data_IF_629278511106
#
_entry.id   IF_629278511106
#
_cell.length_a   1.000
_cell.length_b   1.000
_cell.length_c   1.000
_cell.angle_alpha   90.00
_cell.angle_beta   90.00
_cell.angle_gamma   90.00
#
_symmetry.space_group_name_H-M   'P 1'
#
loop_
_entity.id
_entity.type
_entity.pdbx_description
1 polymer ?
#
# COMPACT_ATOMS: atom_id res chain seq x y z
N UNK A 1 17.71 35.08 0.78
CA UNK A 1 16.53 35.02 -0.24
C UNK A 1 16.21 33.40 -0.75
N UNK A 2 14.81 33.06 -0.48
CA UNK A 2 14.05 31.57 -1.21
C UNK A 2 14.09 32.12 -2.71
N UNK A 3 14.92 31.52 -3.55
CA UNK A 3 14.43 31.94 -5.11
C UNK A 3 13.27 31.06 -4.90
N UNK A 4 11.85 31.89 -5.43
CA UNK A 4 10.85 31.49 -5.99
C UNK A 4 11.09 30.20 -6.91
N UNK A 5 10.62 29.61 -6.34
CA UNK A 5 10.54 28.19 -7.07
C UNK A 5 10.13 28.25 -8.82
N UNK A 6 11.21 27.97 -9.77
CA UNK A 6 10.40 28.14 -10.92
C UNK A 6 9.19 26.61 -11.13
N UNK A 7 8.46 26.83 -11.74
CA UNK A 7 6.86 25.97 -11.85
C UNK A 7 7.80 24.75 -12.72
N UNK A 8 7.80 23.96 -11.64
CA UNK A 8 8.30 22.15 -11.98
C UNK A 8 7.43 21.52 -12.68
N UNK A 9 7.81 21.07 -14.13
CA UNK A 9 6.91 20.99 -15.11
C UNK A 9 5.95 19.40 -14.17
N UNK A 10 5.26 18.98 -13.93
CA UNK A 10 4.67 18.33 -13.40
C UNK A 10 4.94 16.88 -14.09
N UNK A 11 5.14 15.62 -13.59
CA UNK A 11 5.28 14.05 -13.62
C UNK A 11 4.45 13.74 -14.30
N UNK A 12 4.30 12.85 -15.33
CA UNK A 12 3.22 12.09 -16.11
C UNK A 12 2.54 11.30 -14.88
N UNK A 13 2.77 10.57 -13.94
CA UNK A 13 2.04 10.68 -12.82
C UNK A 13 1.35 11.35 -12.12
N UNK A 14 1.20 12.69 -11.97
CA UNK A 14 0.45 13.77 -11.36
C UNK A 14 -0.87 13.94 -12.17
N UNK A 15 -0.34 14.19 -13.77
CA UNK A 15 -0.86 14.49 -14.35
C UNK A 15 -2.14 12.55 -14.75
N UNK A 16 -1.52 11.83 -14.70
CA UNK A 16 -2.49 10.71 -14.37
C UNK A 16 -3.58 10.90 -13.37
N UNK A 17 -3.25 11.38 -12.18
CA UNK A 17 -3.99 11.21 -10.82
C UNK A 17 -4.85 12.19 -10.84
N UNK A 18 -4.36 13.48 -11.22
CA UNK A 18 -5.19 14.51 -11.82
C UNK A 18 -6.91 14.64 -12.71
N UNK A 19 -6.64 13.60 -13.61
CA UNK A 19 -7.85 13.23 -14.56
C UNK A 19 -8.19 12.03 -14.58
N UNK A 20 -7.47 11.11 -13.19
CA UNK A 20 -8.18 10.28 -12.62
C UNK A 20 -8.05 10.10 -11.01
N UNK A 21 -8.85 11.03 -10.46
CA UNK A 21 -8.72 11.09 -8.67
C UNK A 21 -9.30 10.50 -8.12
N UNK A 22 -9.91 9.35 -8.58
CA UNK A 22 -10.39 7.55 -8.18
C UNK A 22 -9.96 6.87 -8.34
N UNK A 23 -8.20 7.16 -9.16
CA UNK A 23 -7.53 5.92 -9.28
C UNK A 23 -8.05 4.90 -10.02
N UNK A 24 -9.34 4.49 -10.85
CA UNK A 24 -9.95 3.50 -11.72
C UNK A 24 -9.42 2.68 -12.48
N UNK A 25 -8.68 4.22 -13.29
CA UNK A 25 -8.51 3.65 -14.46
C UNK A 25 -9.18 3.00 -15.57
N UNK A 26 -8.80 1.97 -16.26
CA UNK A 26 -10.02 1.32 -17.06
C UNK A 26 -9.42 -0.48 -16.30
N UNK A 27 -9.52 -0.53 -15.03
CA UNK A 27 -8.55 -1.68 -14.53
C UNK A 27 -9.56 -3.06 -14.56
N UNK A 28 -11.57 -2.57 -14.19
CA UNK A 28 -12.15 -3.29 -14.09
C UNK A 28 -12.26 -3.87 -15.62
N UNK A 29 -12.53 -3.18 -16.71
CA UNK A 29 -12.83 -3.60 -18.18
C UNK A 29 -11.51 -4.11 -18.26
N UNK A 30 -10.04 -4.16 -18.45
CA UNK A 30 -8.87 -4.96 -18.33
C UNK A 30 -9.00 -6.19 -17.81
N UNK A 31 -9.52 -6.45 -16.70
CA UNK A 31 -9.98 -7.80 -15.80
C UNK A 31 -10.79 -8.33 -16.27
N UNK A 32 -12.09 -8.16 -17.09
CA UNK A 32 -12.27 -8.72 -17.61
C UNK A 32 -12.09 -9.22 -19.36
N UNK A 33 -11.30 -8.88 -19.47
CA UNK A 33 -11.29 -8.90 -21.22
C UNK A 33 -10.15 -9.96 -21.14
N UNK A 34 -10.49 -11.19 -21.86
CA UNK A 34 -9.95 -12.58 -21.95
C UNK A 34 -9.03 -12.39 -22.92
N UNK A 35 -8.94 -11.22 -23.86
CA UNK A 35 -8.09 -10.90 -24.58
C UNK A 35 -6.29 -10.52 -24.51
N UNK A 36 -6.36 -9.69 -23.04
CA UNK A 36 -5.19 -9.10 -22.64
C UNK A 36 -4.61 -9.85 -21.27
N UNK A 37 -3.37 -9.91 -21.35
CA UNK A 37 -2.40 -10.55 -20.31
C UNK A 37 -1.93 -9.75 -19.29
N UNK A 38 -2.30 -8.33 -19.69
CA UNK A 38 -1.42 -7.32 -18.60
C UNK A 38 -2.14 -5.89 -18.75
N UNK A 39 -2.31 -5.24 -18.05
CA UNK A 39 -2.44 -3.39 -17.28
C UNK A 39 -2.07 -2.95 -18.66
N UNK A 40 -2.53 -1.45 -19.17
CA UNK A 40 -1.58 -0.10 -19.81
C UNK A 40 -0.69 0.22 -18.53
N UNK A 41 0.53 1.00 -19.65
CA UNK A 41 1.62 1.52 -18.29
C UNK A 41 1.21 2.47 -17.43
N UNK A 42 -0.26 3.15 -17.89
CA UNK A 42 -0.80 4.25 -16.84
C UNK A 42 -1.72 3.80 -16.05
N UNK A 43 -2.56 2.57 -16.36
CA UNK A 43 -3.22 1.49 -15.46
C UNK A 43 -2.23 0.78 -14.52
N UNK A 44 -0.93 0.18 -14.99
CA UNK A 44 0.26 0.16 -14.16
C UNK A 44 0.28 1.25 -12.55
N UNK A 45 0.47 2.77 -12.88
CA UNK A 45 0.26 3.62 -11.89
C UNK A 45 -0.90 3.07 -10.88
N UNK A 46 -1.89 3.46 -11.56
CA UNK A 46 -3.40 2.89 -10.44
C UNK A 46 -3.46 1.68 -9.67
N UNK A 47 -3.46 0.30 -10.43
CA UNK A 47 -2.73 -0.80 -10.02
C UNK A 47 -1.88 -0.89 -8.53
N UNK A 48 -0.63 -0.18 -8.59
CA UNK A 48 -0.06 0.14 -7.18
C UNK A 48 -0.88 0.53 -6.28
N UNK A 49 -1.44 1.86 -6.34
CA UNK A 49 -2.60 2.50 -5.26
C UNK A 49 -3.87 0.94 -4.66
N UNK A 50 -3.80 0.37 -5.69
CA UNK A 50 -4.47 -1.06 -5.21
C UNK A 50 -3.66 -2.01 -4.83
N UNK A 51 -2.97 -1.30 -4.22
CA UNK A 51 -1.33 -3.01 -3.71
C UNK A 51 -0.67 -3.74 -4.91
N UNK A 52 -1.20 -3.62 -6.06
CA UNK A 52 -0.87 -4.35 -7.17
C UNK A 52 0.42 -3.73 -8.01
N UNK A 53 1.46 -5.16 -8.57
CA UNK A 53 2.47 -4.40 -9.24
C UNK A 53 2.47 -5.38 -10.43
N UNK A 54 2.45 -4.63 -11.57
CA UNK A 54 2.82 -5.22 -12.51
C UNK A 54 4.05 -6.05 -13.17
N UNK A 55 4.07 -7.21 -12.91
CA UNK A 55 5.72 -7.58 -13.60
C UNK A 55 5.59 -8.85 -14.37
N UNK A 56 6.79 -9.16 -15.12
CA UNK A 56 7.38 -9.91 -15.63
C UNK A 56 8.38 -10.79 -15.52
N UNK A 57 8.57 -12.57 -15.92
CA UNK A 57 9.34 -13.15 -15.18
C UNK A 57 10.66 -12.93 -16.02
N UNK A 58 11.11 -12.50 -15.46
CA UNK A 58 12.56 -11.92 -16.24
C UNK A 58 13.87 -12.73 -16.36
N UNK A 59 13.76 -13.98 -15.88
CA UNK A 59 14.06 -15.41 -16.05
C UNK A 59 13.90 -15.93 -17.40
N UNK A 60 12.45 -16.20 -17.66
CA UNK A 60 11.86 -16.32 -19.11
C UNK A 60 11.77 -15.52 -20.03
N UNK A 61 12.19 -14.00 -19.49
CA UNK A 61 12.22 -12.99 -20.91
C UNK A 61 12.84 -13.70 -22.40
N UNK A 62 13.77 -14.40 -22.16
CA UNK A 62 14.57 -15.00 -23.73
C UNK A 62 13.63 -15.36 -24.57
N UNK A 63 12.36 -16.09 -23.89
CA UNK A 63 11.32 -16.52 -24.36
C UNK A 63 10.00 -15.97 -24.73
N UNK A 64 9.86 -15.01 -24.24
CA UNK A 64 9.19 -13.77 -24.26
C UNK A 64 8.83 -13.18 -22.73
N UNK A 65 7.69 -12.33 -22.94
CA UNK A 65 7.25 -11.53 -21.38
C UNK A 65 6.04 -12.42 -21.45
N UNK A 66 6.29 -13.07 -19.60
CA UNK A 66 5.79 -13.89 -19.06
C UNK A 66 5.26 -12.88 -17.82
N UNK A 67 4.06 -12.43 -17.85
CA UNK A 67 3.30 -11.32 -17.03
C UNK A 67 2.51 -11.98 -15.48
N UNK A 68 3.05 -11.07 -14.67
CA UNK A 68 2.63 -11.55 -12.84
C UNK A 68 2.64 -10.16 -12.38
N UNK A 69 1.75 -10.62 -11.08
CA UNK A 69 1.69 -9.79 -10.32
C UNK A 69 1.86 -10.05 -9.32
N UNK A 70 2.70 -9.16 -8.39
CA UNK A 70 2.58 -9.16 -6.87
C UNK A 70 1.38 -8.08 -6.18
N UNK A 71 1.01 -8.83 -5.11
CA UNK A 71 -0.34 -8.13 -4.36
C UNK A 71 0.47 -8.03 -3.37
N UNK A 72 0.24 -7.12 -2.38
CA UNK A 72 0.67 -6.54 -1.39
C UNK A 72 -0.50 -5.95 -0.22
N UNK A 73 -0.38 -6.34 0.83
CA UNK A 73 -1.54 -6.53 2.11
C UNK A 73 -1.38 -5.27 2.64
N UNK A 74 -1.80 -4.29 3.69
CA UNK A 74 -2.35 -3.71 4.73
C UNK A 74 -2.86 -3.90 5.71
N UNK A 75 -1.39 -3.89 6.49
CA UNK A 75 -1.62 -5.52 7.69
C UNK A 75 -0.82 -4.05 8.81
N UNK A 76 -1.89 -3.08 9.55
CA UNK A 76 -1.01 -2.31 10.57
C UNK A 76 -0.73 -3.04 12.05
N UNK A 77 0.54 -2.18 12.07
CA UNK A 77 1.76 -2.99 12.74
C UNK A 77 2.37 -4.92 12.46
N UNK A 78 1.57 -5.14 11.28
CA UNK A 78 1.90 -6.79 10.71
C UNK A 78 1.12 -7.17 11.72
N UNK A 79 -0.31 -6.68 12.65
CA UNK A 79 -0.95 -8.05 13.81
C UNK A 79 -1.73 -8.38 12.43
N UNK A 80 -2.23 -9.82 12.92
CA UNK A 80 -2.98 -10.76 12.08
C UNK A 80 -3.80 -11.51 12.47
N UNK A 81 -5.56 -11.61 13.12
CA UNK A 81 -5.61 -12.73 13.16
C UNK A 81 -5.54 -14.47 12.84
N UNK A 82 -5.52 -15.31 13.60
CA UNK A 82 -4.85 -16.26 12.84
C UNK A 82 -6.05 -16.97 11.62
N UNK A 83 -6.84 -16.77 11.69
CA UNK A 83 -7.89 -17.15 10.33
C UNK A 83 -7.85 -16.62 9.28
N UNK A 84 -7.37 -14.89 9.27
CA UNK A 84 -6.89 -13.85 8.51
C UNK A 84 -5.60 -14.66 8.06
N UNK A 85 -4.67 -15.36 8.84
CA UNK A 85 -2.95 -15.82 7.88
C UNK A 85 -3.67 -17.16 7.16
N UNK A 86 -4.69 -17.90 7.95
CA UNK A 86 -4.91 -19.14 6.86
C UNK A 86 -5.31 -18.47 5.45
N UNK A 87 -6.62 -17.37 5.56
CA UNK A 87 -7.17 -16.73 4.13
C UNK A 87 -5.82 -16.53 3.40
N UNK A 88 -4.84 -16.08 4.27
CA UNK A 88 -3.07 -15.91 3.01
C UNK A 88 -2.67 -17.17 2.74
N UNK A 89 -2.18 -18.05 3.53
CA UNK A 89 -1.61 -19.35 3.06
C UNK A 89 -2.39 -19.84 2.24
N UNK A 90 -4.03 -19.88 2.02
CA UNK A 90 -4.90 -20.60 1.12
C UNK A 90 -4.73 -20.02 -0.66
N UNK A 91 -4.56 -18.92 -0.41
CA UNK A 91 -4.90 -17.78 -1.36
C UNK A 91 -3.30 -17.79 -2.24
N UNK A 92 -2.08 -17.89 -1.24
CA UNK A 92 -1.10 -18.58 -1.66
C UNK A 92 -1.13 -19.45 -2.75
N UNK A 93 -1.33 -20.71 -2.46
CA UNK A 93 -1.40 -22.19 -3.17
C UNK A 93 -2.34 -21.65 -3.81
N UNK A 94 -3.54 -21.22 -4.01
CA UNK A 94 -4.67 -21.33 -5.33
C UNK A 94 -4.58 -20.68 -6.20
N UNK A 95 -3.92 -19.24 -6.02
CA UNK A 95 -3.53 -18.13 -6.90
C UNK A 95 -2.39 -17.54 -7.60
N UNK A 96 -1.19 -17.55 -6.63
CA UNK A 96 0.11 -17.27 -6.17
C UNK A 96 1.05 -18.69 -6.56
N UNK A 97 2.41 -17.85 -6.14
CA UNK A 97 3.41 -19.35 -6.42
C UNK A 97 3.67 -20.03 -5.31
N UNK A 98 2.85 -20.02 -4.09
CA UNK A 98 2.97 -21.26 -3.34
C UNK A 98 3.41 -20.75 -2.14
N UNK A 99 3.85 -18.93 -2.02
CA UNK A 99 4.57 -18.58 -0.73
C UNK A 99 4.45 -17.46 -0.50
N UNK A 100 4.68 -17.16 0.93
CA UNK A 100 4.40 -15.80 1.12
C UNK A 100 5.56 -15.04 1.81
N UNK A 101 5.45 -14.36 1.35
CA UNK A 101 6.51 -13.18 1.35
C UNK A 101 6.23 -11.95 2.63
N UNK A 102 6.84 -12.42 3.62
CA UNK A 102 6.95 -11.44 5.00
C UNK A 102 7.75 -10.37 4.21
N UNK A 103 7.41 -9.23 4.68
CA UNK A 103 8.70 -7.73 4.17
C UNK A 103 9.18 -7.23 5.07
N UNK A 104 10.06 -5.93 4.79
CA UNK A 104 10.61 -5.12 6.03
C UNK A 104 9.78 -4.34 6.66
N UNK A 105 8.46 -4.36 6.13
CA UNK A 105 7.43 -3.21 6.27
C UNK A 105 6.35 -4.28 7.51
N UNK A 106 6.39 -5.14 7.82
CA UNK A 106 5.27 -6.05 8.86
C UNK A 106 4.04 -6.05 7.51
N UNK A 107 4.37 -6.40 6.59
CA UNK A 107 3.20 -6.93 5.69
C UNK A 107 3.62 -8.34 4.60
N UNK A 108 2.80 -8.56 3.85
CA UNK A 108 2.77 -9.66 3.27
C UNK A 108 2.68 -9.88 1.63
N UNK A 109 3.52 -10.61 0.71
CA UNK A 109 3.43 -10.27 -0.79
C UNK A 109 2.68 -11.71 -1.19
N UNK A 110 2.27 -11.90 -2.30
CA UNK A 110 1.55 -12.58 -2.86
C UNK A 110 2.42 -12.59 -4.13
N UNK A 111 3.13 -13.29 -4.63
CA UNK A 111 3.94 -13.36 -5.85
C UNK A 111 3.36 -14.08 -7.22
N UNK A 112 3.36 -14.20 -8.75
CA UNK A 112 3.52 -15.09 -9.52
C UNK A 112 1.97 -15.23 -9.59
N UNK A 113 0.82 -14.22 -9.19
CA UNK A 113 0.03 -14.39 -9.43
C UNK A 113 -0.67 -13.87 -11.16
N UNK A 114 -1.08 -14.66 -12.04
CA UNK A 114 -1.89 -14.34 -13.14
C UNK A 114 -2.88 -13.61 -13.10
N UNK A 115 -3.19 -12.31 -14.39
CA UNK A 115 -4.74 -11.74 -14.74
C UNK A 115 -5.78 -12.37 -14.57
N UNK A 116 -6.12 -13.26 -14.40
CA UNK A 116 -7.49 -14.26 -14.45
C UNK A 116 -7.44 -14.25 -12.48
N UNK A 117 -6.45 -14.73 -11.73
CA UNK A 117 -5.82 -14.49 -10.45
C UNK A 117 -6.73 -13.35 -9.44
N UNK A 118 -6.27 -12.21 -10.42
CA UNK A 118 -6.50 -11.31 -9.38
C UNK A 118 -7.81 -10.98 -8.91
N UNK A 119 -9.10 -10.71 -9.55
CA UNK A 119 -10.09 -10.61 -8.90
C UNK A 119 -10.36 -11.50 -7.97
N UNK A 120 -10.59 -12.85 -8.00
CA UNK A 120 -10.89 -14.03 -6.77
C UNK A 120 -9.89 -13.37 -5.47
N UNK A 121 -8.66 -13.57 -6.04
CA UNK A 121 -7.61 -12.93 -4.56
C UNK A 121 -7.78 -12.19 -3.98
N UNK A 122 -8.41 -10.88 -4.49
CA UNK A 122 -8.64 -9.38 -4.45
C UNK A 122 -9.93 -9.52 -3.12
N UNK A 123 -11.00 -10.30 -3.97
CA UNK A 123 -12.19 -10.24 -3.19
C UNK A 123 -12.11 -10.89 -1.73
N UNK A 124 -11.38 -12.25 -2.08
CA UNK A 124 -11.27 -12.56 -1.00
C UNK A 124 -10.67 -12.16 0.43
N UNK A 125 -9.56 -11.74 0.42
CA UNK A 125 -8.46 -10.48 0.88
C UNK A 125 -9.89 -9.82 1.69
N UNK A 126 -10.83 -9.45 1.20
CA UNK A 126 -11.75 -8.14 1.38
C UNK A 126 -12.60 -8.99 2.36
N UNK A 127 -13.14 -10.08 2.06
CA UNK A 127 -14.00 -11.16 2.56
C UNK A 127 -13.47 -11.04 3.82
N UNK A 128 -11.83 -11.40 4.18
CA UNK A 128 -11.47 -11.83 5.07
C UNK A 128 -11.41 -10.79 6.45
N UNK A 129 -11.94 -9.07 5.71
CA UNK A 129 -11.46 -8.26 6.25
C UNK A 129 -10.25 -7.39 6.14
N UNK A 130 -9.42 -8.22 5.72
CA UNK A 130 -7.87 -7.70 5.37
C UNK A 130 -8.40 -6.77 3.88
N UNK A 131 -7.12 -5.47 3.77
CA UNK A 131 -7.12 -4.65 2.27
C UNK A 131 -5.71 -4.80 1.74
N UNK A 132 -5.43 -4.62 0.42
CA UNK A 132 -4.26 -4.43 -0.46
C UNK A 132 -4.35 -2.50 -0.35
N UNK A 133 -6.03 -1.70 -0.20
CA UNK A 133 -6.08 -0.46 -0.50
C UNK A 133 -4.47 0.16 0.21
N UNK A 134 -3.88 1.20 -0.98
CA UNK A 134 -3.16 2.05 -0.59
C UNK A 134 -1.44 1.38 0.68
N UNK A 135 -1.65 0.24 0.42
CA UNK A 135 -0.40 -0.99 0.28
C UNK A 135 1.15 0.17 -0.74
N UNK A 136 0.55 0.13 -1.52
CA UNK A 136 1.62 1.00 -2.26
C UNK A 136 1.28 2.11 -2.90
N UNK A 137 1.93 2.56 -4.33
CA UNK A 137 1.16 3.92 -4.87
C UNK A 137 2.09 5.13 -3.74
N UNK A 138 1.52 6.10 -4.21
CA UNK A 138 2.25 7.77 -3.78
C UNK A 138 0.95 8.52 -2.36
N UNK A 139 0.56 7.16 -1.47
CA UNK A 139 0.08 7.26 0.23
C UNK A 139 1.33 6.94 0.87
N UNK A 140 0.40 7.24 2.25
CA UNK A 140 0.76 6.07 3.28
C UNK A 140 1.03 4.77 2.92
N UNK A 141 1.93 4.41 3.58
CA UNK A 141 2.66 2.51 3.21
C UNK A 141 2.13 2.46 4.37
N UNK A 142 2.45 1.24 4.75
CA UNK A 142 2.02 -0.05 5.87
C UNK A 142 2.40 1.12 7.08
N UNK A 143 1.61 1.22 8.29
CA UNK A 143 1.95 1.66 9.83
C UNK A 143 2.53 0.16 10.15
N UNK A 144 4.04 0.81 10.59
CA UNK A 144 4.60 -0.57 11.77
C UNK A 144 4.31 0.12 13.10
N UNK A 145 4.27 -0.72 13.91
CA UNK A 145 4.90 -1.09 15.50
C UNK A 145 5.60 -1.91 15.80
N UNK A 146 6.28 -2.02 17.06
CA UNK A 146 6.97 -3.12 17.71
C UNK A 146 6.10 -4.62 17.21
N UNK A 147 6.90 -5.91 16.81
CA UNK A 147 6.89 -6.77 16.70
C UNK A 147 6.21 -7.62 17.60
N UNK A 148 6.86 -7.19 18.81
CA UNK A 148 6.80 -7.88 20.07
C UNK A 148 5.38 -7.71 20.44
N UNK A 149 4.67 -8.79 20.89
CA UNK A 149 3.29 -8.93 21.70
C UNK A 149 3.69 -8.30 22.86
N UNK A 150 2.57 -7.54 23.19
CA UNK A 150 2.50 -6.29 24.25
C UNK A 150 2.21 -7.14 25.51
N UNK A 151 3.39 -6.92 25.88
CA UNK A 151 3.00 -7.49 27.90
C UNK A 151 2.55 -6.72 28.80
N UNK A 152 2.44 -5.13 28.23
CA UNK A 152 1.75 -4.27 29.61
C UNK A 152 0.46 -3.65 28.58
N UNK A 153 -0.56 -2.80 29.44
CA UNK A 153 -1.49 -2.08 28.65
C UNK A 153 -0.91 -0.60 27.95
N UNK A 154 -0.11 -0.19 28.04
CA UNK A 154 0.20 0.86 27.45
C UNK A 154 0.91 0.48 25.96
N UNK A 155 1.21 -0.40 25.95
CA UNK A 155 1.95 -0.96 24.64
C UNK A 155 0.62 -1.37 23.89
N UNK A 156 -0.48 -2.50 23.98
CA UNK A 156 -1.56 -2.26 23.36
C UNK A 156 -1.80 -0.73 22.84
N UNK A 157 -2.16 0.18 24.03
CA UNK A 157 -2.57 1.62 23.55
C UNK A 157 -1.74 2.32 22.17
N UNK A 158 0.10 2.06 21.92
CA UNK A 158 1.13 2.23 20.82
C UNK A 158 0.67 1.49 19.31
N UNK A 159 0.17 0.31 19.73
CA UNK A 159 -1.05 -0.84 18.57
C UNK A 159 -2.06 0.39 18.02
N UNK A 160 -2.97 0.05 19.46
CA UNK A 160 -4.38 0.49 18.62
C UNK A 160 -4.03 2.36 17.99
N UNK A 161 -3.24 3.43 18.27
CA UNK A 161 -2.89 4.47 18.09
C UNK A 161 -2.14 4.23 16.42
N UNK A 162 -1.35 3.23 16.17
CA UNK A 162 -0.80 3.02 15.01
C UNK A 162 -1.86 2.35 13.71
N UNK A 163 -2.85 1.86 14.63
CA UNK A 163 -4.12 1.01 13.65
C UNK A 163 -4.87 2.56 13.77
N UNK A 164 -5.17 3.22 14.11
CA UNK A 164 -5.91 4.66 14.12
C UNK A 164 -5.31 5.13 12.90
N UNK A 165 -4.27 5.50 13.30
CA UNK A 165 -3.26 6.25 11.83
C UNK A 165 -3.47 5.67 11.18
N UNK A 166 -3.21 4.40 10.97
CA UNK A 166 -3.79 3.55 9.74
C UNK A 166 -4.71 3.89 8.82
N UNK A 167 -6.07 3.63 9.91
CA UNK A 167 -7.27 3.93 9.33
C UNK A 167 -7.39 5.18 8.63
N UNK A 168 -6.77 6.39 9.57
CA UNK A 168 -7.34 7.74 8.92
C UNK A 168 -6.31 8.04 7.64
N UNK A 169 -5.46 7.50 7.80
CA UNK A 169 -4.80 7.68 5.83
C UNK A 169 -5.03 6.70 5.27
N UNK A 170 -5.78 6.43 5.19
CA UNK A 170 -6.65 5.69 4.08
C UNK A 170 -7.17 6.25 3.22
N UNK A 171 -7.09 6.22 1.44
CA UNK A 171 -7.74 7.34 0.54
C UNK A 171 -9.34 6.86 0.88
N UNK A 172 -10.31 7.62 0.42
CA UNK A 172 -11.60 7.68 0.15
C UNK A 172 -12.21 6.86 -1.18
N UNK A 173 -11.42 6.45 -1.63
CA UNK A 173 -11.74 6.15 -3.24
C UNK A 173 -12.49 4.84 -3.15
N UNK A 174 -13.89 5.00 -3.69
CA UNK A 174 -15.02 3.95 -4.00
C UNK A 174 -13.96 2.94 -5.12
N UNK A 175 -13.28 2.90 -5.88
CA UNK A 175 -12.59 2.32 -7.10
C UNK A 175 -12.50 1.09 -6.45
N UNK A 176 -11.74 1.23 -5.12
CA UNK A 176 -11.02 -0.43 -4.55
C UNK A 176 -12.52 -1.71 -4.74
N UNK A 177 -13.85 -1.06 -4.37
CA UNK A 177 -14.77 -1.96 -3.74
C UNK A 177 -15.70 -2.19 -4.86
N UNK A 178 -15.38 -0.90 -5.62
CA UNK A 178 -16.46 -1.30 -7.48
C UNK A 178 -15.88 -2.32 -8.30
N UNK A 179 -13.82 -2.21 -8.07
CA UNK A 179 -13.04 -3.03 -9.33
C UNK A 179 -13.02 -4.69 -8.58
N UNK A 180 -12.69 -4.75 -7.62
CA UNK A 180 -11.93 -5.90 -6.91
C UNK A 180 -13.11 -6.93 -6.26
N UNK A 181 -14.33 -6.09 -5.83
CA UNK A 181 -15.88 -6.84 -4.75
C UNK A 181 -16.96 -6.88 -6.07
N UNK A 182 -17.01 -5.89 -6.28
CA UNK A 182 -18.45 -5.79 -7.32
C UNK A 182 -18.01 -6.26 -9.04
N UNK A 183 -16.82 -6.13 -9.42
CA UNK A 183 -16.89 -5.71 -10.71
C UNK A 183 -16.90 -5.10 -11.66
N UNK A 184 -17.27 -3.88 -11.09
CA UNK A 184 -17.55 -2.55 -11.78
C UNK A 184 -16.42 -1.80 -12.30
N UNK A 185 -17.04 -1.48 -13.61
CA UNK A 185 -16.29 -0.27 -13.56
C UNK A 185 -16.66 1.00 -13.22
N UNK A 186 -15.62 1.73 -13.15
CA UNK A 186 -16.43 3.15 -12.12
C UNK A 186 -16.32 4.24 -14.04
N UNK A 187 -17.31 4.90 -14.13
CA UNK A 187 -17.19 5.99 -14.96
C UNK A 187 -16.72 6.98 -14.63
N UNK A 188 -15.39 7.49 -14.78
CA UNK A 188 -14.51 8.59 -14.91
C UNK A 188 -15.22 9.64 -15.10
N UNK A 189 -16.10 10.09 -15.90
CA UNK A 189 -16.45 11.11 -15.87
C UNK A 189 -17.65 11.40 -14.93
N UNK A 190 -18.41 10.61 -14.30
CA UNK A 190 -18.91 11.13 -13.19
C UNK A 190 -18.44 11.55 -11.97
N UNK A 191 -17.03 11.49 -11.67
CA UNK A 191 -15.84 11.37 -10.65
C UNK A 191 -14.74 12.15 -10.66
N UNK A 192 -14.68 12.82 -12.41
CA UNK A 192 -13.63 14.16 -12.30
C UNK A 192 -13.53 14.74 -11.35
N UNK A 193 -14.74 15.08 -10.42
CA UNK A 193 -14.57 16.07 -9.45
C UNK A 193 -14.29 15.63 -7.99
N UNK A 194 -13.79 14.32 -8.42
CA UNK A 194 -13.37 13.67 -6.72
C UNK A 194 -12.44 13.92 -6.21
N UNK A 195 -12.41 14.70 -4.85
CA UNK A 195 -11.10 15.46 -3.91
C UNK A 195 -10.86 14.11 -2.96
N UNK A 196 -9.87 13.85 -2.45
CA UNK A 196 -9.60 13.02 -1.24
C UNK A 196 -9.34 14.07 -0.40
N UNK A 197 -10.40 13.84 1.20
CA UNK A 197 -10.27 14.72 1.69
C UNK A 197 -8.85 14.87 2.68
N UNK A 198 -8.15 14.38 2.40
CA UNK A 198 -6.69 13.94 3.08
C UNK A 198 -5.73 14.16 2.17
N UNK A 199 -5.82 13.49 0.81
CA UNK A 199 -4.84 13.24 0.16
C UNK A 199 -5.04 14.01 -1.21
N UNK A 200 -5.92 15.27 -1.53
CA UNK A 200 -6.37 15.61 -2.27
C UNK A 200 -6.65 14.79 -3.91
N UNK A 201 -6.88 15.84 -5.07
CA UNK A 201 -6.71 15.02 -6.09
C UNK A 201 -5.60 14.15 -7.09
N UNK A 202 -4.22 14.66 -6.01
CA UNK A 202 -3.13 14.51 -6.96
C UNK A 202 -2.38 13.42 -5.60
N UNK A 203 -3.26 13.03 -4.31
CA UNK A 203 -2.65 12.70 -3.62
C UNK A 203 -1.23 13.08 -3.28
N UNK A 204 -0.05 12.54 -2.73
CA UNK A 204 1.16 12.49 -2.37
C UNK A 204 1.91 12.28 -3.40
N UNK A 205 3.04 13.68 -3.30
CA UNK A 205 4.05 13.96 -5.03
C UNK A 205 4.86 12.33 -4.69
N UNK A 206 4.95 11.43 -3.74
CA UNK A 206 5.65 10.48 -3.37
C UNK A 206 4.88 9.43 -2.23
N UNK A 207 5.53 8.17 -1.89
CA UNK A 207 5.20 7.08 -0.73
C UNK A 207 5.61 7.95 0.91
N UNK A 208 4.95 7.75 0.99
CA UNK A 208 4.92 8.32 2.80
C UNK A 208 4.92 7.18 3.70
N UNK A 209 6.04 7.01 4.43
CA UNK A 209 6.48 5.89 5.31
C UNK A 209 5.92 6.38 6.93
N UNK A 210 5.42 5.66 7.58
CA UNK A 210 5.17 5.66 8.81
C UNK A 210 5.50 4.70 10.07
N UNK A 211 5.91 5.08 11.48
CA UNK A 211 6.18 3.85 12.51
C UNK A 211 6.12 4.24 13.92
N UNK A 212 5.91 3.26 14.84
CA UNK A 212 5.88 3.70 16.03
C UNK A 212 7.06 2.78 16.69
N UNK A 213 7.59 3.51 17.47
CA UNK A 213 8.83 2.90 18.19
C UNK A 213 8.63 2.63 19.82
N UNK A 214 8.63 1.54 20.68
CA UNK A 214 8.85 1.57 21.54
C UNK A 214 10.03 1.52 22.31
N UNK A 215 10.69 2.26 22.96
CA UNK A 215 11.82 2.64 23.69
C UNK A 215 11.94 1.11 24.70
N UNK A 216 12.98 0.35 24.87
CA UNK A 216 14.45 0.46 24.46
C UNK A 216 14.49 0.41 22.90
N UNK A 217 13.60 -0.92 21.83
CA UNK A 217 13.58 -0.69 21.15
C UNK A 217 13.51 -0.39 19.98
N UNK A 218 14.41 -0.76 18.76
CA UNK A 218 13.88 0.35 17.43
C UNK A 218 14.40 -0.97 16.36
N UNK A 219 13.47 -1.50 16.49
CA UNK A 219 12.69 -2.89 15.74
C UNK A 219 12.35 -2.48 14.69
N UNK A 220 11.15 -1.30 14.47
CA UNK A 220 10.76 -0.99 13.31
C UNK A 220 11.70 0.01 12.58
N UNK A 221 12.97 0.00 12.47
CA UNK A 221 13.77 0.62 12.23
C UNK A 221 14.10 2.46 11.97
N UNK A 222 13.12 2.88 13.28
CA UNK A 222 12.32 4.27 13.25
C UNK A 222 12.95 5.34 11.98
N UNK A 223 14.15 5.43 12.19
CA UNK A 223 15.10 6.94 11.68
C UNK A 223 15.04 6.65 9.56
N UNK A 224 14.49 5.66 9.53
CA UNK A 224 14.01 5.18 8.39
C UNK A 224 12.46 5.87 7.35
N UNK A 225 11.66 5.99 8.44
CA UNK A 225 10.59 6.67 7.87
C UNK A 225 10.21 7.91 7.79
N UNK A 226 9.38 8.71 6.82
CA UNK A 226 8.98 9.62 6.59
C UNK A 226 8.66 10.39 8.27
N UNK A 227 8.00 9.62 8.99
CA UNK A 227 7.47 10.33 10.33
C UNK A 227 7.47 8.88 11.06
N UNK A 228 7.93 9.25 12.22
CA UNK A 228 8.35 8.63 13.33
C UNK A 228 7.77 8.63 14.72
N UNK A 229 7.06 8.21 15.55
CA UNK A 229 6.49 8.20 16.87
C UNK A 229 7.61 7.40 17.77
N UNK A 230 7.95 7.86 18.76
CA UNK A 230 8.52 7.11 19.77
C UNK A 230 8.06 7.13 21.15
N UNK A 231 7.10 6.07 21.46
CA UNK A 231 6.81 6.54 22.61
C UNK A 231 7.14 6.80 24.05
N UNK A 232 6.74 7.61 25.23
CA UNK A 232 7.13 8.17 26.35
C UNK A 232 6.26 7.41 27.23
N UNK A 233 6.69 6.22 27.87
CA UNK A 233 5.63 6.23 29.07
C UNK A 233 6.27 6.32 30.62
N UNK A 234 5.59 7.07 31.42
CA UNK A 234 5.58 7.16 33.06
C UNK A 234 4.88 5.93 33.78
N UNK A 235 4.82 5.62 34.87
CA UNK A 235 4.32 4.34 35.39
C UNK A 235 3.82 3.79 34.77
N UNK A 236 4.29 3.15 33.72
CA UNK A 236 3.64 1.69 32.75
C UNK A 236 2.32 3.15 32.28
N UNK A 237 1.82 4.10 31.88
CA UNK A 237 1.27 4.83 30.83
C UNK A 237 1.64 5.03 29.96
N UNK A 238 1.33 5.02 28.98
CA UNK A 238 1.32 6.15 27.49
C UNK A 238 1.18 7.18 27.77
N UNK A 239 2.08 7.99 28.03
CA UNK A 239 1.95 9.95 28.27
C UNK A 239 2.15 10.63 26.74
N UNK A 240 2.71 9.90 25.68
CA UNK A 240 2.45 10.72 24.61
C UNK A 240 3.70 10.21 23.79
N UNK A 241 4.52 11.26 22.61
CA UNK A 241 5.30 10.47 21.48
C UNK A 241 6.08 11.63 21.19
N UNK A 242 7.58 11.41 21.32
CA UNK A 242 8.58 12.13 20.49
C UNK A 242 8.13 11.79 18.91
N UNK A 243 8.75 13.02 18.32
CA UNK A 243 8.48 12.69 16.82
C UNK A 243 9.53 12.58 16.08
N UNK A 244 9.73 12.52 14.96
CA UNK A 244 10.95 12.45 14.17
C UNK A 244 10.03 12.39 13.15
N UNK A 245 11.17 13.19 11.84
CA UNK A 245 10.65 13.68 10.32
C UNK A 245 11.84 13.77 9.20
N UNK A 246 11.04 13.20 7.97
CA UNK A 246 12.32 13.20 6.86
C UNK A 246 13.44 11.87 6.79
N UNK A 247 13.18 10.61 7.59
CA UNK A 247 13.52 9.77 6.93
C UNK A 247 13.68 9.04 5.84
N UNK A 248 14.91 8.33 5.18
CA UNK A 248 14.44 7.99 4.01
C UNK A 248 15.50 7.22 3.56
N UNK A 249 15.84 5.97 2.96
CA UNK A 249 16.68 5.48 1.75
C UNK A 249 16.98 5.47 0.47
N UNK A 250 15.92 6.40 -0.29
CA UNK A 250 16.28 5.96 -1.67
C UNK A 250 17.47 7.05 -2.28
N UNK A 251 18.20 6.35 -2.82
CA UNK A 251 18.80 6.64 -4.00
C UNK A 251 19.54 6.73 -4.74
N UNK A 252 20.21 7.03 -6.26
CA UNK A 252 20.54 6.64 -7.30
C UNK A 252 21.76 7.03 -7.71
N UNK A 253 22.39 6.01 -8.25
CA UNK A 253 24.49 6.41 -8.02
C UNK A 253 24.48 7.20 -9.59
N UNK A 254 25.02 8.02 -9.35
CA UNK A 254 25.79 9.09 -10.31
C UNK A 254 24.80 9.97 -10.66
N UNK A 255 23.56 10.45 -9.90
CA UNK A 255 23.06 11.57 -10.28
C UNK A 255 23.49 12.64 -8.29
N UNK A 256 24.10 13.12 -9.10
CA UNK A 256 24.31 14.28 -7.66
C UNK A 256 23.02 15.31 -7.33
#
# INVERSE_FOLDING_TARGET
MIKPASEKKLSHNEILKENDPLLAGNLAATLSDPEVDRFSNDDGQFLKFHGIYQQDDRDKRKTGKHYMFMIRGRIASGIMAPDQYRVYDDLATNYANNTLRLTSRQSIQFHGVVKTGLGPLMKTINEALMTTLAACGDVNRNVMASPTPATDAWINEVHEDSELLSNALQPTTQAYHSIWVEGVQLDLEEHKDHDDPLYGKTYLPRKFKTAFAIPPLNDVDLFTNCLGFIAIAENDKLVGYNLTAGGGLGMSHNNP
#
